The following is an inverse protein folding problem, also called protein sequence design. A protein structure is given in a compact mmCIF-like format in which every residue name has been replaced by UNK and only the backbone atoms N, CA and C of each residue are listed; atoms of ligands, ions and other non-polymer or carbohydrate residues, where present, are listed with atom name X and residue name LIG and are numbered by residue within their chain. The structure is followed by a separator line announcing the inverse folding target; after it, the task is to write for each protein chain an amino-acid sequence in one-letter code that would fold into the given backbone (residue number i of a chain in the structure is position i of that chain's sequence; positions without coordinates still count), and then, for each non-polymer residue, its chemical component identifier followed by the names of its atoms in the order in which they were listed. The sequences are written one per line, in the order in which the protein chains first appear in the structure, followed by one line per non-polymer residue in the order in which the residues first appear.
data_IF_286176578528
#
_entry.id   IF_286176578528
#
_cell.length_a   1.000
_cell.length_b   1.000
_cell.length_c   1.000
_cell.angle_alpha   90.00
_cell.angle_beta   90.00
_cell.angle_gamma   90.00
#
_symmetry.space_group_name_H-M   'P 1'
#
loop_
_entity.id
_entity.type
_entity.pdbx_description
1 polymer ?
#
# COMPACT_ATOMS: atom_id res chain seq x y z
N UNK A 1 9.03 1.23 -3.51
CA UNK A 1 8.60 0.00 -2.80
C UNK A 1 8.02 -0.78 -2.78
N UNK A 2 7.99 -2.02 -2.84
CA UNK A 2 6.67 -3.54 -3.20
C UNK A 2 6.39 -3.37 -2.34
N UNK A 3 4.64 -3.77 -1.79
CA UNK A 3 4.47 -4.56 -1.27
C UNK A 3 3.80 -6.21 -1.60
N UNK A 4 3.80 -6.79 -1.01
CA UNK A 4 3.71 -8.34 -1.51
C UNK A 4 4.13 -9.63 -1.09
N UNK A 5 4.74 -10.54 -1.46
CA UNK A 5 4.83 -11.63 -1.20
C UNK A 5 6.06 -12.19 -2.79
N UNK A 6 7.52 -12.22 -2.29
CA UNK A 6 8.13 -13.17 -2.97
C UNK A 6 7.81 -14.88 -2.64
N UNK A 7 7.52 -15.44 -3.47
CA UNK A 7 7.13 -16.92 -3.45
C UNK A 7 8.23 -17.78 -3.93
N UNK A 8 9.14 -17.40 -4.39
CA UNK A 8 10.77 -18.07 -4.18
C UNK A 8 11.17 -18.13 -3.05
N UNK A 9 11.55 -17.28 -2.34
CA UNK A 9 12.37 -16.41 -0.79
C UNK A 9 11.33 -16.63 0.21
N UNK A 10 10.08 -16.80 -0.01
CA UNK A 10 8.87 -16.60 0.98
C UNK A 10 9.32 -15.26 1.84
N UNK A 11 9.68 -14.12 1.42
CA UNK A 11 9.88 -12.74 2.05
C UNK A 11 8.49 -12.21 1.48
N UNK A 12 7.96 -11.69 2.36
CA UNK A 12 6.45 -10.48 2.80
C UNK A 12 7.37 -8.80 3.27
N UNK A 13 6.81 -8.44 1.95
CA UNK A 13 6.74 -6.86 1.86
C UNK A 13 5.76 -6.41 2.30
N UNK A 14 5.63 -6.26 3.81
CA UNK A 14 4.42 -5.06 4.21
C UNK A 14 4.67 -3.88 4.73
N UNK A 15 3.67 -2.83 5.00
CA UNK A 15 3.63 -2.09 5.28
C UNK A 15 3.32 -2.13 6.92
N UNK A 16 4.18 -1.11 7.88
CA UNK A 16 3.85 -1.67 9.20
C UNK A 16 3.44 -0.34 10.33
N UNK A 17 2.45 -0.17 10.83
CA UNK A 17 1.93 1.37 11.24
C UNK A 17 2.87 1.71 12.22
N UNK A 18 3.19 2.85 12.26
CA UNK A 18 3.72 3.31 13.99
C UNK A 18 2.96 3.27 15.12
N UNK A 19 3.19 3.21 16.29
CA UNK A 19 2.38 3.29 17.37
C UNK A 19 2.07 4.20 17.98
N UNK A 20 2.00 5.60 17.51
CA UNK A 20 1.44 6.98 17.42
C UNK A 20 2.21 7.68 16.38
N UNK A 21 2.00 8.97 16.02
CA UNK A 21 2.72 9.87 15.20
C UNK A 21 3.87 10.18 15.81
N UNK A 22 4.28 10.29 16.97
CA UNK A 22 5.74 10.40 18.04
C UNK A 22 6.39 9.60 18.35
N UNK A 23 5.78 7.71 18.06
CA UNK A 23 6.39 6.71 18.24
C UNK A 23 6.29 5.93 17.20
N UNK A 24 8.19 5.84 16.75
CA UNK A 24 8.03 4.96 15.38
C UNK A 24 8.13 3.38 15.78
N UNK A 25 7.91 3.33 17.11
CA UNK A 25 7.85 1.65 17.26
C UNK A 25 6.41 1.15 16.62
N UNK A 26 7.13 -0.16 16.06
CA UNK A 26 5.50 -0.93 15.41
C UNK A 26 4.25 -1.01 16.29
N UNK A 27 3.07 -0.41 15.65
CA UNK A 27 1.96 -0.54 16.02
C UNK A 27 1.19 -1.44 15.43
N UNK A 28 -0.05 -1.50 15.21
CA UNK A 28 -0.66 -2.62 15.42
C UNK A 28 -1.75 -2.77 14.14
N UNK A 29 -0.95 -1.96 13.22
CA UNK A 29 -2.09 -1.96 11.84
C UNK A 29 -0.99 -2.39 10.95
N UNK A 30 -0.85 -3.17 9.79
CA UNK A 30 -0.40 -3.59 8.85
C UNK A 30 -1.15 -3.31 7.99
N UNK A 31 -0.69 -3.51 6.19
CA UNK A 31 -1.14 -3.29 5.07
C UNK A 31 -0.23 -4.25 4.02
N UNK A 32 -0.67 -5.75 4.07
CA UNK A 32 -0.13 -6.50 3.08
C UNK A 32 -0.95 -7.06 1.96
N UNK A 33 -0.70 -8.04 1.56
CA UNK A 33 -0.87 -9.06 0.34
C UNK A 33 -1.59 -9.72 0.89
N UNK A 34 -2.94 -10.41 1.01
CA UNK A 34 -3.60 -11.60 1.30
C UNK A 34 -3.49 -12.21 0.17
N UNK A 35 -2.79 -13.58 -0.01
CA UNK A 35 -2.34 -14.28 -1.04
C UNK A 35 -4.24 -15.66 -1.01
N UNK A 36 -5.04 -15.24 -0.35
CA UNK A 36 -5.94 -16.49 0.18
C UNK A 36 -6.98 -15.73 -1.17
N UNK A 37 -6.96 -17.32 -2.11
CA UNK A 37 -7.85 -16.93 -3.17
C UNK A 37 -6.88 -16.02 -3.94
N UNK A 38 -7.82 -15.48 -4.88
CA UNK A 38 -7.09 -13.98 -5.95
C UNK A 38 -6.13 -13.01 -5.08
N UNK A 39 -5.82 -12.83 -4.90
CA UNK A 39 -4.71 -12.24 -4.23
C UNK A 39 -5.00 -10.75 -3.77
N UNK A 40 -5.18 -10.10 -2.63
CA UNK A 40 -6.29 -8.81 -2.06
C UNK A 40 -5.12 -8.04 -1.15
N UNK A 41 -5.20 -6.91 -1.36
CA UNK A 41 -4.65 -5.77 -0.70
C UNK A 41 -5.40 -5.51 0.73
N UNK A 42 -5.09 -5.96 2.01
CA UNK A 42 -5.82 -5.94 3.28
C UNK A 42 -5.03 -5.47 4.19
N UNK A 43 -5.76 -4.44 4.67
CA UNK A 43 -5.32 -3.84 6.10
C UNK A 43 -5.65 -4.34 7.58
N UNK A 44 -4.67 -5.14 8.47
CA UNK A 44 -4.90 -5.90 9.46
C UNK A 44 -4.65 -5.10 10.46
N UNK A 45 -5.47 -5.44 11.21
CA UNK A 45 -5.12 -5.22 13.28
C UNK A 45 -5.00 -6.14 13.85
N UNK A 46 -3.61 -6.05 13.91
CA UNK A 46 -2.71 -7.27 14.85
C UNK A 46 -3.42 -8.60 13.90
N UNK A 47 -4.26 -9.79 13.84
CA UNK A 47 -4.76 -10.42 13.39
C UNK A 47 -6.04 -10.89 12.63
N UNK A 48 -6.44 -9.29 12.97
CA UNK A 48 -8.02 -9.54 12.27
C UNK A 48 -8.13 -8.61 10.75
N UNK A 49 -8.35 -9.28 10.27
CA UNK A 49 -8.78 -8.30 8.75
C UNK A 49 -9.75 -6.88 9.20
N UNK A 50 -9.26 -5.44 9.15
CA UNK A 50 -9.88 -4.51 9.22
C UNK A 50 -10.59 -4.13 8.04
N UNK A 51 -9.60 -3.58 6.83
CA UNK A 51 -10.27 -3.20 5.96
C UNK A 51 -9.99 -4.26 4.55
N UNK A 52 -10.38 -3.95 3.72
CA UNK A 52 -10.26 -4.69 2.48
C UNK A 52 -10.53 -4.18 1.24
N UNK A 53 -9.13 -3.69 1.00
CA UNK A 53 -9.35 -2.66 -0.74
C UNK A 53 -9.44 -3.49 -1.69
N UNK A 54 -9.71 -4.71 -1.68
CA UNK A 54 -9.59 -6.28 -2.51
C UNK A 54 -8.35 -6.44 -3.41
N UNK A 55 -9.20 -7.46 -4.51
CA UNK A 55 -8.16 -7.79 -5.91
C UNK A 55 -7.96 -6.34 -6.32
N UNK A 56 -6.62 -6.21 -7.53
CA UNK A 56 -6.22 -5.56 -8.35
C UNK A 56 -7.52 -6.38 -9.95
N UNK A 57 -8.17 -5.22 -10.19
CA UNK A 57 -9.25 -5.37 -11.03
C UNK A 57 -8.34 -5.23 -12.43
N UNK A 58 -7.39 -4.66 -12.97
CA UNK A 58 -6.15 -4.39 -13.74
C UNK A 58 -6.37 -2.99 -14.56
N UNK A 59 -7.45 -1.79 -13.50
CA UNK A 59 -6.71 -0.87 -13.27
C UNK A 59 -7.16 0.27 -11.44
N UNK A 60 -7.28 -0.73 -10.45
CA UNK A 60 -7.49 -0.16 -9.30
C UNK A 60 -7.95 -1.42 -8.74
N UNK A 61 -7.99 -0.87 -6.91
CA UNK A 61 -8.31 -2.19 -5.93
C UNK A 61 -9.76 -1.49 -5.82
N UNK A 62 -10.64 -2.61 -5.87
CA UNK A 62 -11.91 -3.52 -6.34
C UNK A 62 -12.67 -2.47 -5.21
N UNK A 63 -12.26 -2.46 -3.62
CA UNK A 63 -12.59 -1.62 -2.51
C UNK A 63 -12.19 -0.16 -2.18
N UNK A 64 -11.39 0.85 -3.34
CA UNK A 64 -11.11 1.64 -3.55
C UNK A 64 -11.99 2.57 -5.02
N UNK A 65 -13.19 2.32 -5.23
CA UNK A 65 -13.79 2.73 -6.33
C UNK A 65 -13.20 4.12 -6.99
N UNK A 66 -13.09 5.13 -5.80
CA UNK A 66 -13.24 6.45 -6.24
C UNK A 66 -11.44 6.93 -6.36
N UNK A 67 -10.53 6.04 -5.97
CA UNK A 67 -9.09 5.85 -6.30
C UNK A 67 -9.17 5.37 -8.08
N UNK A 68 -9.56 5.94 -9.01
CA UNK A 68 -9.57 5.89 -10.39
C UNK A 68 -8.45 5.74 -11.38
N UNK A 69 -7.50 6.73 -10.85
CA UNK A 69 -6.20 6.66 -11.88
C UNK A 69 -5.30 5.31 -11.56
N UNK A 70 -4.42 4.83 -12.65
CA UNK A 70 -3.95 4.17 -12.79
C UNK A 70 -2.40 4.07 -13.06
N UNK A 71 -2.46 5.87 -13.09
CA UNK A 71 -1.07 6.36 -13.42
C UNK A 71 0.16 6.00 -12.90
N UNK A 72 -0.03 5.47 -11.69
CA UNK A 72 0.55 5.59 -10.10
C UNK A 72 1.01 4.48 -9.22
N UNK A 73 0.00 3.41 -10.06
CA UNK A 73 0.35 1.80 -9.66
C UNK A 73 0.41 0.79 -10.42
N UNK A 74 1.04 -0.12 -10.43
CA UNK A 74 1.59 -1.00 -10.73
C UNK A 74 1.19 -2.63 -9.77
N UNK A 75 0.31 -3.45 -10.35
CA UNK A 75 -0.12 -5.01 -10.13
C UNK A 75 0.67 -6.04 -10.67
N UNK A 76 1.32 -7.18 -9.91
CA UNK A 76 2.43 -8.35 -10.46
C UNK A 76 1.80 -9.07 -9.82
N UNK A 77 1.63 -10.25 -10.39
CA UNK A 77 0.96 -11.68 -9.61
C UNK A 77 1.54 -12.66 -11.27
N UNK A 78 2.63 -13.81 -10.71
CA UNK A 78 3.24 -14.33 -11.16
C UNK A 78 3.44 -15.70 -10.62
N UNK A 79 4.22 -16.44 -11.03
CA UNK A 79 5.25 -17.72 -10.17
C UNK A 79 5.95 -17.62 -9.45
N UNK A 80 6.49 -16.28 -9.67
CA UNK A 80 7.71 -15.79 -8.72
C UNK A 80 7.43 -14.72 -7.70
N UNK A 81 5.98 -13.70 -7.69
CA UNK A 81 6.54 -12.49 -7.07
C UNK A 81 4.58 -12.18 -7.12
N UNK A 82 4.32 -11.62 -6.18
CA UNK A 82 2.90 -10.80 -5.68
C UNK A 82 3.23 -9.30 -5.14
N UNK A 83 2.90 -8.39 -6.00
CA UNK A 83 3.23 -7.34 -5.49
C UNK A 83 2.31 -6.12 -6.14
N UNK A 84 2.19 -5.48 -5.49
CA UNK A 84 1.28 -3.94 -5.67
C UNK A 84 2.66 -2.86 -5.19
N UNK A 85 2.99 -1.91 -6.51
CA UNK A 85 4.23 -0.91 -6.10
C UNK A 85 2.87 0.60 -6.67
N UNK A 86 3.58 1.25 -6.03
CA UNK A 86 3.32 2.72 -5.58
C UNK A 86 4.42 3.83 -6.79
N UNK A 87 4.09 3.85 -8.12
CA UNK A 87 4.90 4.61 -8.70
C UNK A 87 5.19 6.48 -8.51
N UNK A 88 6.31 7.37 -8.72
CA UNK A 88 5.98 8.36 -8.58
C UNK A 88 5.50 8.87 -9.83
N UNK A 89 4.82 9.85 -9.83
CA UNK A 89 3.85 10.50 -11.01
C UNK A 89 4.73 11.48 -11.28
N UNK A 90 4.26 11.93 -12.11
CA UNK A 90 5.17 13.21 -13.18
C UNK A 90 5.35 14.37 -12.77
N UNK A 91 6.60 14.97 -12.22
CA UNK A 91 6.02 16.36 -11.34
C UNK A 91 6.14 16.06 -10.03
N UNK A 92 6.38 14.77 -9.58
CA UNK A 92 6.53 14.65 -8.22
C UNK A 92 8.12 14.14 -7.59
N UNK A 93 8.67 14.53 -6.99
CA UNK A 93 10.02 14.51 -6.62
C UNK A 93 10.11 13.24 -5.66
N UNK A 94 8.95 13.17 -4.66
CA UNK A 94 9.09 11.87 -3.61
C UNK A 94 7.31 11.95 -3.58
N UNK A 95 6.93 10.10 -2.86
CA UNK A 95 5.79 9.52 -2.50
C UNK A 95 6.15 8.94 -1.45
N UNK A 96 5.42 8.79 -0.55
CA UNK A 96 5.16 8.47 0.74
C UNK A 96 3.87 7.83 1.02
N UNK A 97 3.98 6.10 1.27
CA UNK A 97 2.74 5.68 1.93
C UNK A 97 3.22 5.35 3.09
N UNK A 98 2.10 5.91 4.32
CA UNK A 98 2.23 5.59 5.92
C UNK A 98 0.34 4.96 6.13
N UNK A 99 0.57 3.75 7.15
CA UNK A 99 -0.35 3.42 7.55
C UNK A 99 -0.26 4.24 9.11
N UNK A 100 -1.07 4.53 9.55
CA UNK A 100 -1.30 5.51 10.68
C UNK A 100 -2.32 4.41 11.60
N UNK A 101 -2.31 4.89 12.91
CA UNK A 101 -3.46 4.38 13.61
C UNK A 101 -4.59 4.62 13.78
N UNK A 102 -4.51 6.21 12.46
CA UNK A 102 -6.32 6.53 12.32
C UNK A 102 -6.71 5.57 11.21
N UNK A 103 -6.61 4.31 11.03
CA UNK A 103 -6.96 3.31 9.64
C UNK A 103 -6.57 3.65 9.06
N UNK A 104 -6.36 4.37 8.57
CA UNK A 104 -5.67 5.33 7.01
C UNK A 104 -4.73 4.73 6.68
N UNK A 105 -4.59 4.21 5.05
CA UNK A 105 -3.59 4.46 4.06
C UNK A 105 -3.07 5.51 3.96
N UNK A 106 -2.16 6.67 3.96
CA UNK A 106 -2.33 8.03 3.40
C UNK A 106 -1.18 7.72 2.41
N UNK A 107 -1.26 8.82 1.42
CA UNK A 107 -0.16 8.23 0.29
C UNK A 107 0.49 9.99 -0.21
N UNK A 108 1.30 10.56 0.76
CA UNK A 108 2.11 11.67 0.53
C UNK A 108 2.64 11.89 -0.97
N UNK A 109 2.72 13.19 -1.80
CA UNK A 109 3.30 13.48 -2.80
C UNK A 109 4.11 14.91 -2.32
N UNK A 110 5.25 15.04 -2.77
CA UNK A 110 5.78 15.59 -2.70
C UNK A 110 6.19 16.41 -4.23
N UNK A 111 5.87 17.62 -4.75
CA UNK A 111 6.07 18.15 -5.66
C UNK A 111 6.91 19.68 -5.69
N UNK A 112 8.33 19.85 -6.91
CA UNK A 112 8.95 20.24 -6.35
C UNK A 112 8.47 22.31 -6.90
N UNK A 113 7.52 22.01 -7.81
CA UNK A 113 7.21 23.18 -8.34
C UNK A 113 6.18 24.22 -7.37
N UNK A 114 5.54 23.15 -6.07
CA UNK A 114 4.83 23.87 -5.00
C UNK A 114 4.95 24.03 -3.74
N UNK A 115 6.50 23.61 -3.41
CA UNK A 115 6.40 23.53 -2.33
C UNK A 115 5.72 23.41 -1.08
N UNK A 116 4.65 22.16 -1.84
CA UNK A 116 3.23 21.88 -0.71
C UNK A 116 3.50 20.52 -0.67
N UNK A 117 3.24 19.93 0.22
CA UNK A 117 2.52 18.43 0.18
C UNK A 117 1.30 18.51 -0.13
N UNK A 118 0.72 17.32 -0.92
CA UNK A 118 -1.04 17.23 -1.49
C UNK A 118 -1.28 16.26 -1.27
N UNK A 119 -2.37 15.97 -0.36
CA UNK A 119 -3.23 15.00 0.76
C UNK A 119 -3.59 13.63 -0.04
#
# INVERSE_FOLDING_TARGET
MKIGLNLRSGLNWILKSWKSHDDPRSGNFSYEIDPNGFPQLVMYKGRTKWFRAGPWTGQRLSGLPEITSNSHRSFVNNKDETYLVYTVPNGSVFTRGVVNESRTFQRFEWRDQENKGIF
#
